data_IF_148171149291
#
_entry.id   IF_148171149291
#
_cell.length_a   1.000
_cell.length_b   1.000
_cell.length_c   1.000
_cell.angle_alpha   90.00
_cell.angle_beta   90.00
_cell.angle_gamma   90.00
#
_symmetry.space_group_name_H-M   'P 1'
#
loop_
_entity.id
_entity.type
_entity.pdbx_description
1 polymer ?
#
# COMPACT_ATOMS: atom_id res chain seq x y z
N UNK A 1 -1.45 -12.62 -21.46
CA UNK A 1 -0.77 -12.37 -23.23
C UNK A 1 0.34 -12.14 -23.22
N UNK A 2 1.21 -11.58 -22.77
CA UNK A 2 2.55 -11.56 -22.42
C UNK A 2 3.78 -12.03 -21.94
N UNK A 3 2.64 -13.32 -20.82
CA UNK A 3 3.86 -13.79 -20.44
C UNK A 3 4.65 -15.10 -21.09
N UNK A 4 6.03 -15.16 -21.11
CA UNK A 4 6.57 -16.80 -21.87
C UNK A 4 6.28 -17.86 -20.59
N UNK A 5 6.65 -18.61 -21.29
CA UNK A 5 5.66 -20.25 -20.69
C UNK A 5 7.02 -20.07 -19.26
N UNK A 6 8.05 -19.65 -18.82
CA UNK A 6 9.19 -19.47 -17.82
C UNK A 6 8.58 -18.61 -17.40
N UNK A 7 8.27 -17.41 -17.60
CA UNK A 7 7.63 -16.61 -16.43
C UNK A 7 6.20 -16.93 -16.24
N UNK A 8 5.65 -17.53 -16.33
CA UNK A 8 4.06 -18.35 -15.26
C UNK A 8 4.95 -19.11 -14.39
N UNK A 9 6.02 -19.88 -14.95
CA UNK A 9 6.43 -21.10 -13.66
C UNK A 9 7.04 -19.73 -13.11
N UNK A 10 8.13 -18.75 -12.87
CA UNK A 10 8.41 -18.34 -11.74
C UNK A 10 7.20 -17.48 -10.97
N UNK A 11 5.70 -16.90 -11.75
CA UNK A 11 4.90 -16.46 -11.50
C UNK A 11 4.25 -17.31 -10.13
N UNK A 12 4.21 -18.44 -10.59
CA UNK A 12 2.95 -19.47 -9.60
C UNK A 12 4.08 -19.48 -8.30
N UNK A 13 5.61 -19.98 -8.68
CA UNK A 13 5.98 -20.31 -7.60
C UNK A 13 5.98 -19.16 -6.37
N UNK A 14 5.91 -17.27 -6.96
CA UNK A 14 6.11 -16.36 -6.53
C UNK A 14 4.70 -16.34 -5.63
N UNK A 15 3.60 -16.43 -6.28
CA UNK A 15 2.31 -16.50 -5.57
C UNK A 15 2.31 -17.70 -4.57
N UNK A 16 2.97 -18.69 -4.74
CA UNK A 16 3.08 -19.67 -3.26
C UNK A 16 3.93 -18.78 -2.34
N UNK A 17 4.96 -18.39 -2.86
CA UNK A 17 5.83 -17.32 -1.75
C UNK A 17 5.09 -17.05 -0.75
N UNK A 18 4.13 -15.96 -1.85
CA UNK A 18 3.29 -14.78 -1.01
C UNK A 18 1.90 -15.19 -0.12
N UNK A 19 1.75 -16.84 -0.37
CA UNK A 19 0.57 -17.48 0.15
C UNK A 19 1.32 -17.68 1.58
N UNK A 20 2.18 -18.30 1.59
CA UNK A 20 2.72 -18.81 2.91
C UNK A 20 3.74 -17.43 3.37
N UNK A 21 3.84 -16.76 3.26
CA UNK A 21 4.30 -15.19 3.76
C UNK A 21 3.53 -15.22 4.48
N UNK A 22 2.40 -14.31 3.57
CA UNK A 22 0.66 -13.88 4.31
C UNK A 22 0.07 -14.77 5.60
N UNK A 23 0.55 -16.04 5.26
CA UNK A 23 0.34 -16.99 6.49
C UNK A 23 0.73 -17.23 7.85
N UNK A 24 2.33 -16.23 7.54
CA UNK A 24 2.57 -16.71 8.48
C UNK A 24 2.62 -15.31 9.62
N UNK A 25 1.66 -14.54 9.23
CA UNK A 25 1.41 -13.24 10.60
C UNK A 25 0.00 -14.15 11.04
N UNK A 26 -1.00 -14.63 10.38
CA UNK A 26 -1.94 -14.93 11.50
C UNK A 26 -1.19 -16.33 12.22
N UNK A 27 -0.36 -17.28 11.98
CA UNK A 27 -0.03 -18.67 12.27
C UNK A 27 1.32 -17.56 13.58
N UNK A 28 1.88 -16.65 13.50
CA UNK A 28 2.44 -15.72 14.63
C UNK A 28 1.71 -15.79 15.89
N UNK A 29 0.54 -15.08 15.49
CA UNK A 29 -0.92 -14.86 16.29
C UNK A 29 -1.46 -16.21 17.03
N UNK A 30 -1.21 -16.99 16.43
CA UNK A 30 -2.00 -18.51 17.05
C UNK A 30 -0.87 -19.11 17.95
N UNK A 31 0.14 -19.05 17.42
CA UNK A 31 1.40 -19.71 18.15
C UNK A 31 2.09 -18.60 19.73
N UNK A 32 1.78 -17.85 19.15
CA UNK A 32 1.88 -16.18 20.79
C UNK A 32 0.35 -16.70 21.58
N UNK A 33 -0.52 -16.99 21.20
CA UNK A 33 -2.02 -17.10 22.42
C UNK A 33 -1.24 -17.91 22.51
N UNK A 34 -1.12 -19.28 22.47
CA UNK A 34 -0.50 -20.54 23.24
C UNK A 34 0.87 -19.82 24.10
N UNK A 35 1.27 -19.89 23.32
CA UNK A 35 2.97 -19.43 24.76
C UNK A 35 2.37 -18.18 25.41
N UNK A 36 1.36 -17.43 25.38
CA UNK A 36 0.68 -16.38 26.37
C UNK A 36 0.14 -17.34 27.53
N UNK A 37 -0.95 -18.21 27.12
CA UNK A 37 -1.47 -19.14 27.87
C UNK A 37 -0.48 -20.18 28.40
N UNK A 38 0.02 -20.83 28.01
CA UNK A 38 1.06 -21.49 28.38
C UNK A 38 2.20 -21.05 29.91
N UNK A 39 2.43 -19.52 29.47
CA UNK A 39 3.48 -18.56 30.68
C UNK A 39 2.59 -18.32 31.57
N UNK A 40 1.34 -17.22 31.34
CA UNK A 40 0.60 -16.46 31.96
C UNK A 40 -0.82 -17.18 32.67
N UNK A 41 -1.56 -17.93 31.85
CA UNK A 41 -2.76 -18.75 32.45
C UNK A 41 -2.90 -19.77 33.27
N UNK A 42 -3.13 -19.55 34.61
CA UNK A 42 -2.95 -20.59 35.53
C UNK A 42 -3.64 -22.16 34.70
N UNK A 43 -3.01 -22.88 35.54
CA UNK A 43 -3.33 -24.82 35.15
C UNK A 43 -4.53 -24.65 35.33
N UNK A 44 -5.09 -26.25 35.11
CA UNK A 44 -6.67 -26.37 35.69
C UNK A 44 -6.90 -26.66 37.00
N UNK A 45 -5.46 -26.86 37.73
CA UNK A 45 -5.71 -26.92 39.37
C UNK A 45 -5.63 -25.11 39.74
N UNK A 46 -5.89 -24.39 38.85
CA UNK A 46 -5.83 -22.66 39.56
C UNK A 46 -4.80 -22.06 40.14
N UNK A 47 -3.54 -22.59 40.19
CA UNK A 47 -2.39 -22.01 40.79
C UNK A 47 -1.66 -21.60 39.18
N UNK A 48 -1.51 -20.33 39.34
CA UNK A 48 -0.43 -19.44 38.23
C UNK A 48 1.09 -20.08 38.69
N UNK A 49 1.72 -20.55 37.50
CA UNK A 49 2.63 -20.85 37.07
C UNK A 49 3.62 -20.30 38.29
N UNK A 50 3.99 -21.00 38.81
CA UNK A 50 4.93 -20.47 40.33
C UNK A 50 6.32 -19.72 39.69
N UNK A 51 6.42 -18.28 40.47
CA UNK A 51 7.12 -17.25 39.41
C UNK A 51 8.48 -17.71 40.09
N UNK A 52 8.78 -18.59 41.09
CA UNK A 52 9.81 -19.18 41.38
C UNK A 52 10.30 -20.07 42.08
N UNK A 53 11.11 -20.69 41.06
CA UNK A 53 11.46 -21.81 41.04
C UNK A 53 12.46 -22.35 39.32
N UNK A 54 13.59 -23.01 40.05
CA UNK A 54 14.08 -24.26 38.58
C UNK A 54 13.40 -24.57 37.33
N UNK A 55 12.53 -24.19 36.61
CA UNK A 55 11.36 -24.98 35.84
C UNK A 55 12.17 -24.99 34.77
N UNK A 56 12.57 -26.26 34.65
CA UNK A 56 13.33 -27.15 33.42
C UNK A 56 11.66 -27.64 32.09
N UNK A 57 10.37 -27.47 33.00
CA UNK A 57 9.32 -27.54 31.99
C UNK A 57 9.34 -26.07 31.01
N UNK A 58 9.59 -25.15 32.42
CA UNK A 58 8.88 -23.33 31.72
C UNK A 58 9.61 -22.89 30.36
N UNK A 59 11.61 -23.49 31.02
CA UNK A 59 12.67 -22.92 30.09
C UNK A 59 12.72 -23.75 28.31
N UNK A 60 12.17 -25.41 28.11
CA UNK A 60 11.46 -25.97 27.77
C UNK A 60 10.76 -25.93 26.75
N UNK A 61 9.65 -25.45 27.02
CA UNK A 61 8.39 -24.50 26.50
C UNK A 61 8.84 -23.59 25.76
N UNK A 62 9.42 -22.48 27.05
CA UNK A 62 9.68 -21.08 26.38
C UNK A 62 10.60 -21.69 24.55
N UNK A 63 12.06 -22.40 25.12
CA UNK A 63 12.96 -22.55 24.09
C UNK A 63 11.91 -23.45 22.53
N UNK A 64 10.98 -24.44 23.20
CA UNK A 64 10.25 -24.92 22.02
C UNK A 64 9.51 -23.93 21.42
N UNK A 65 8.52 -22.82 22.13
CA UNK A 65 8.22 -21.73 21.30
C UNK A 65 9.16 -20.84 20.36
N UNK A 66 10.42 -21.02 21.03
CA UNK A 66 11.40 -19.51 20.54
C UNK A 66 11.82 -20.49 18.83
N UNK A 67 12.17 -21.81 18.95
CA UNK A 67 12.24 -22.22 17.77
C UNK A 67 11.52 -22.38 17.09
N UNK A 68 9.86 -22.23 17.20
CA UNK A 68 8.85 -22.04 16.41
C UNK A 68 8.58 -20.56 15.80
N UNK A 69 9.15 -19.84 16.52
CA UNK A 69 9.10 -18.50 15.84
C UNK A 69 10.27 -18.43 15.22
N UNK A 70 11.44 -18.79 15.33
CA UNK A 70 12.29 -19.18 14.13
C UNK A 70 12.44 -19.23 13.20
N UNK A 71 11.54 -20.70 13.56
CA UNK A 71 11.46 -21.39 11.84
C UNK A 71 10.30 -20.77 11.02
N UNK A 72 9.50 -20.02 11.53
CA UNK A 72 8.59 -19.16 10.90
C UNK A 72 9.37 -17.63 10.44
N UNK A 73 9.81 -17.32 10.86
CA UNK A 73 10.74 -15.66 10.74
C UNK A 73 11.29 -16.19 9.43
N UNK A 74 12.26 -17.65 9.63
CA UNK A 74 13.31 -18.03 8.53
C UNK A 74 12.57 -18.18 7.04
N UNK A 75 10.76 -18.75 7.30
CA UNK A 75 10.18 -19.53 6.50
C UNK A 75 9.48 -18.15 5.92
N UNK A 76 9.15 -16.68 6.64
CA UNK A 76 8.48 -15.53 5.83
C UNK A 76 9.47 -15.01 5.09
N UNK A 77 11.22 -15.00 5.69
CA UNK A 77 12.02 -14.10 4.95
C UNK A 77 11.90 -14.96 3.60
N UNK A 78 12.35 -15.89 3.65
CA UNK A 78 12.50 -16.74 2.26
C UNK A 78 11.46 -16.87 1.35
N UNK A 79 10.45 -17.07 1.76
CA UNK A 79 9.07 -17.27 0.82
C UNK A 79 8.53 -15.44 0.52
N UNK A 80 8.72 -14.54 1.23
CA UNK A 80 8.38 -13.29 1.49
C UNK A 80 9.85 -12.75 -0.13
N UNK A 81 11.30 -13.00 -0.03
CA UNK A 81 12.13 -12.75 -1.16
C UNK A 81 11.36 -13.32 -1.74
N UNK A 82 11.39 -15.04 -2.61
CA UNK A 82 10.99 -15.24 -3.52
C UNK A 82 9.98 -14.98 -4.10
N UNK A 83 8.59 -14.42 -3.26
CA UNK A 83 7.56 -13.53 -3.84
C UNK A 83 7.90 -12.51 -4.14
N UNK A 84 8.65 -11.41 -4.03
CA UNK A 84 9.13 -9.95 -4.35
C UNK A 84 9.84 -10.13 -5.56
N UNK A 85 10.95 -10.68 -5.32
CA UNK A 85 12.04 -10.84 -6.76
C UNK A 85 11.09 -11.80 -7.75
N UNK A 86 10.32 -12.77 -7.65
CA UNK A 86 9.55 -13.27 -8.32
C UNK A 86 8.72 -12.69 -9.39
N UNK A 87 7.95 -11.72 -8.43
CA UNK A 87 7.04 -10.83 -8.88
C UNK A 87 7.51 -9.46 -9.90
N UNK A 88 9.01 -9.17 -8.94
CA UNK A 88 9.67 -8.03 -9.32
C UNK A 88 10.19 -8.26 -10.70
N UNK A 89 10.91 -9.39 -11.40
CA UNK A 89 11.61 -10.28 -12.14
C UNK A 89 9.97 -10.70 -13.42
N UNK A 90 8.97 -10.40 -12.99
CA UNK A 90 7.82 -10.32 -14.45
C UNK A 90 7.43 -9.20 -14.52
N UNK A 91 7.29 -8.31 -13.94
CA UNK A 91 7.32 -7.21 -14.13
C UNK A 91 7.90 -6.62 -14.90
N UNK A 92 9.32 -6.73 -14.61
CA UNK A 92 10.31 -6.31 -16.08
C UNK A 92 10.41 -6.76 -17.06
N UNK A 93 10.02 -8.11 -17.13
CA UNK A 93 10.15 -8.74 -18.51
C UNK A 93 8.28 -8.36 -19.39
N UNK A 94 7.90 -8.42 -18.34
CA UNK A 94 6.44 -7.46 -18.85
C UNK A 94 6.51 -6.33 -19.64
N UNK A 95 7.40 -5.60 -18.77
CA UNK A 95 7.24 -3.89 -18.98
C UNK A 95 8.23 -3.85 -20.35
N UNK A 96 9.65 -4.62 -20.42
CA UNK A 96 10.08 -4.61 -21.70
C UNK A 96 9.46 -5.12 -22.68
N UNK A 97 8.67 -6.43 -22.92
CA UNK A 97 7.66 -6.59 -24.38
C UNK A 97 6.98 -5.47 -24.74
N UNK A 98 6.31 -4.85 -23.22
CA UNK A 98 5.46 -3.92 -24.03
C UNK A 98 6.38 -2.59 -24.56
N UNK A 99 7.42 -2.36 -24.08
CA UNK A 99 8.26 -1.21 -24.43
C UNK A 99 8.82 -1.60 -26.26
N UNK A 100 9.03 -3.17 -26.22
CA UNK A 100 9.55 -3.23 -27.65
C UNK A 100 8.37 -3.50 -28.34
N UNK A 101 7.14 -3.67 -28.04
CA UNK A 101 5.91 -3.32 -28.78
C UNK A 101 5.57 -2.50 -29.09
N UNK A 102 5.04 -1.59 -27.70
CA UNK A 102 4.91 -0.40 -28.64
C UNK A 102 5.78 0.45 -29.56
N UNK A 103 6.79 0.35 -29.37
CA UNK A 103 8.45 0.62 -30.12
C UNK A 103 8.05 0.15 -31.65
N UNK A 104 8.37 -0.72 -31.74
CA UNK A 104 7.56 -1.54 -32.74
C UNK A 104 6.43 -1.37 -33.43
N UNK A 105 5.68 -0.79 -33.08
CA UNK A 105 3.92 -0.24 -33.72
C UNK A 105 4.47 0.95 -33.49
N UNK A 106 4.95 2.43 -32.89
CA UNK A 106 5.43 3.30 -33.46
C UNK A 106 5.92 3.76 -34.53
N UNK A 107 6.99 2.81 -35.46
CA UNK A 107 7.74 2.99 -36.16
C UNK A 107 7.27 2.44 -37.27
N UNK A 108 6.04 1.77 -37.05
CA UNK A 108 4.82 1.26 -38.27
C UNK A 108 3.95 2.38 -38.96
N UNK A 109 3.97 3.34 -37.79
CA UNK A 109 3.07 5.20 -38.13
C UNK A 109 3.49 5.41 -39.39
N UNK A 110 2.26 6.07 -40.35
CA UNK A 110 2.18 6.60 -40.94
C UNK A 110 3.10 8.42 -40.72
N UNK A 111 3.68 8.80 -41.82
CA UNK A 111 4.18 10.13 -41.93
C UNK A 111 3.25 10.92 -41.03
N UNK A 112 1.85 11.18 -41.47
CA UNK A 112 0.97 12.40 -40.93
C UNK A 112 0.67 12.25 -39.58
N UNK A 113 1.06 11.10 -39.17
CA UNK A 113 0.94 10.86 -37.47
C UNK A 113 1.70 11.35 -36.87
N UNK A 114 3.06 11.75 -36.81
CA UNK A 114 4.05 12.34 -36.39
C UNK A 114 3.80 13.76 -36.85
N UNK A 115 3.35 14.55 -37.46
CA UNK A 115 2.65 15.75 -37.37
C UNK A 115 2.05 16.61 -36.96
N UNK A 116 1.23 15.14 -36.29
CA UNK A 116 0.25 15.77 -34.68
C UNK A 116 0.99 15.29 -33.40
N UNK A 117 1.51 14.46 -33.70
CA UNK A 117 2.41 13.79 -32.05
C UNK A 117 3.59 14.03 -32.13
N UNK A 118 4.10 14.98 -31.09
CA UNK A 118 5.72 15.41 -31.14
C UNK A 118 6.75 13.70 -30.40
N UNK A 119 7.54 13.99 -31.12
CA UNK A 119 8.46 12.40 -30.88
C UNK A 119 8.66 12.59 -28.79
N UNK A 120 8.72 13.89 -28.86
CA UNK A 120 9.10 14.43 -27.40
C UNK A 120 8.01 13.92 -26.27
N UNK A 121 6.85 14.24 -26.48
CA UNK A 121 5.57 13.89 -25.57
C UNK A 121 5.94 12.28 -25.85
N UNK A 122 6.27 12.03 -26.94
CA UNK A 122 5.78 10.15 -26.92
C UNK A 122 6.91 9.54 -25.95
N UNK A 123 7.88 9.68 -26.16
CA UNK A 123 9.06 9.55 -25.37
C UNK A 123 8.89 9.65 -24.10
N UNK A 124 8.10 10.66 -23.64
CA UNK A 124 7.66 10.99 -22.28
C UNK A 124 6.87 10.04 -22.05
N UNK A 125 5.44 10.41 -22.07
CA UNK A 125 4.47 8.67 -22.31
C UNK A 125 5.09 7.21 -21.80
N UNK A 126 5.83 6.98 -22.92
CA UNK A 126 6.17 5.84 -23.19
C UNK A 126 7.05 5.40 -21.63
N UNK A 127 8.32 6.58 -21.28
CA UNK A 127 8.53 6.33 -20.16
C UNK A 127 7.90 6.30 -18.55
N UNK A 128 6.84 7.32 -18.60
CA UNK A 128 5.95 7.20 -17.18
C UNK A 128 5.09 5.68 -17.29
N UNK A 129 4.20 6.08 -18.47
CA UNK A 129 2.70 4.81 -18.63
C UNK A 129 4.06 3.31 -17.99
N UNK A 130 5.01 3.52 -18.92
CA UNK A 130 5.61 1.70 -18.23
C UNK A 130 6.30 2.01 -17.12
N UNK A 131 6.35 3.11 -16.68
CA UNK A 131 6.47 2.94 -15.03
C UNK A 131 5.52 3.02 -14.04
N UNK A 132 4.62 3.29 -14.49
CA UNK A 132 3.52 3.11 -13.68
C UNK A 132 3.15 2.09 -13.81
N UNK A 133 2.97 1.25 -14.84
CA UNK A 133 2.71 -0.18 -15.35
C UNK A 133 4.08 -1.50 -14.53
N UNK A 134 4.96 -0.68 -14.52
CA UNK A 134 5.45 -1.82 -13.57
C UNK A 134 5.67 -1.70 -11.77
N UNK A 135 5.56 -0.50 -11.69
CA UNK A 135 4.94 -0.32 -10.14
C UNK A 135 3.84 -0.67 -9.97
N UNK A 136 2.40 -0.63 -10.51
CA UNK A 136 1.57 -1.34 -10.56
C UNK A 136 1.31 -2.82 -10.22
N UNK A 137 2.49 -3.55 -11.68
CA UNK A 137 2.22 -4.78 -11.57
C UNK A 137 3.61 -5.98 -10.66
N UNK A 138 4.14 -5.09 -10.26
CA UNK A 138 5.44 -5.51 -9.09
C UNK A 138 4.91 -5.89 -8.22
N UNK A 139 5.44 -4.98 -7.46
CA UNK A 139 5.43 -4.93 -5.75
C UNK A 139 4.07 -4.62 -5.42
N UNK A 140 3.15 -3.36 -6.04
CA UNK A 140 1.97 -3.72 -5.52
C UNK A 140 0.74 -4.91 -5.80
N UNK A 141 0.66 -5.87 -7.03
CA UNK A 141 0.36 -6.81 -6.96
C UNK A 141 0.71 -7.89 -5.89
N UNK A 142 1.91 -7.79 -5.58
CA UNK A 142 2.71 -8.43 -4.17
C UNK A 142 1.34 -8.40 -2.85
N UNK A 143 1.21 -6.83 -2.78
CA UNK A 143 0.69 -6.96 -1.63
C UNK A 143 -0.78 -7.03 -1.59
N UNK A 144 -1.33 -6.86 -2.71
CA UNK A 144 -2.33 -6.77 -3.02
C UNK A 144 -2.61 -8.60 -2.78
N UNK A 145 -1.94 -9.54 -3.33
CA UNK A 145 -2.56 -10.71 -3.30
C UNK A 145 -2.04 -11.48 -1.51
N UNK A 146 -1.28 -10.56 -0.61
CA UNK A 146 -0.78 -10.80 0.28
C UNK A 146 -1.81 -10.23 1.58
N UNK A 147 -2.35 -9.45 0.73
CA UNK A 147 -3.54 -8.56 1.39
C UNK A 147 -5.09 -9.56 1.54
N UNK A 148 -5.04 -9.95 0.49
CA UNK A 148 -6.51 -10.83 0.01
C UNK A 148 -6.06 -12.46 0.70
N UNK A 149 -5.17 -12.58 0.78
CA UNK A 149 -5.00 -14.01 1.62
C UNK A 149 -4.43 -13.79 2.83
N UNK A 150 -3.68 -12.86 3.52
CA UNK A 150 -3.97 -12.84 4.98
C UNK A 150 -5.14 -12.72 5.87
N UNK A 151 -5.97 -11.40 5.16
CA UNK A 151 -7.08 -11.12 5.67
C UNK A 151 -7.83 -12.26 6.04
N UNK A 152 -8.55 -13.64 4.82
CA UNK A 152 -9.28 -14.16 5.55
C UNK A 152 -8.64 -15.44 6.32
N UNK A 153 -7.29 -15.53 6.55
CA UNK A 153 -6.73 -16.44 7.17
C UNK A 153 -6.66 -15.91 8.73
N UNK A 154 -6.48 -14.17 8.87
CA UNK A 154 -6.55 -13.68 10.64
C UNK A 154 -7.54 -14.39 10.66
N UNK A 155 -9.04 -14.23 10.06
CA UNK A 155 -10.54 -14.04 10.42
C UNK A 155 -10.79 -15.79 11.08
N UNK A 156 -10.10 -16.88 10.30
CA UNK A 156 -10.01 -17.91 10.43
C UNK A 156 -9.17 -18.49 11.58
N UNK A 157 -8.19 -18.02 11.76
CA UNK A 157 -7.64 -17.94 13.04
C UNK A 157 -8.28 -17.56 14.09
N UNK A 158 -8.52 -16.50 14.28
CA UNK A 158 -9.18 -15.51 15.20
C UNK A 158 -11.04 -16.66 15.71
N UNK A 159 -11.56 -16.94 14.50
CA UNK A 159 -12.88 -17.94 14.87
C UNK A 159 -12.61 -19.23 15.64
N UNK A 160 -11.37 -19.69 15.38
CA UNK A 160 -11.35 -20.78 15.82
C UNK A 160 -10.79 -20.87 17.35
N UNK A 161 -9.70 -19.53 17.86
CA UNK A 161 -9.15 -19.47 19.53
C UNK A 161 -11.04 -19.20 20.04
N UNK A 162 -11.39 -17.95 19.76
CA UNK A 162 -12.15 -17.43 20.25
C UNK A 162 -13.37 -16.74 19.66
N UNK A 163 -14.36 -17.43 19.12
CA UNK A 163 -15.70 -17.15 18.31
C UNK A 163 -16.45 -16.12 19.17
N UNK A 164 -16.22 -15.78 20.55
CA UNK A 164 -17.09 -14.95 21.14
C UNK A 164 -16.60 -13.30 21.25
N UNK A 165 -15.64 -13.57 21.55
CA UNK A 165 -14.52 -12.18 21.18
C UNK A 165 -14.21 -12.07 19.92
N UNK A 166 -13.99 -12.79 19.52
CA UNK A 166 -14.21 -12.43 17.88
C UNK A 166 -15.83 -11.61 17.01
N UNK A 167 -16.69 -11.77 17.18
CA UNK A 167 -18.05 -11.77 17.12
C UNK A 167 -18.44 -10.30 17.92
N UNK A 168 -17.79 -10.08 19.04
CA UNK A 168 -17.44 -8.68 19.51
C UNK A 168 -16.71 -7.52 18.69
N UNK A 169 -15.72 -8.08 18.44
CA UNK A 169 -14.38 -7.34 17.38
C UNK A 169 -15.00 -6.99 16.25
N UNK A 170 -15.97 -7.78 15.54
CA UNK A 170 -16.39 -7.93 14.55
C UNK A 170 -17.45 -7.03 14.47
N UNK A 171 -17.86 -6.45 15.31
CA UNK A 171 -18.91 -5.28 15.47
C UNK A 171 -17.58 -3.78 14.88
N UNK A 172 -16.64 -3.74 15.35
CA UNK A 172 -15.89 -3.02 14.73
C UNK A 172 -15.34 -2.40 13.61
N UNK A 173 -15.90 -3.73 12.96
CA UNK A 173 -15.02 -3.51 11.64
C UNK A 173 -15.99 -2.44 10.70
N UNK A 174 -17.17 -2.63 10.56
CA UNK A 174 -17.92 -1.58 9.88
C UNK A 174 -17.70 -0.09 10.61
N UNK A 175 -17.37 0.07 11.84
CA UNK A 175 -17.68 1.50 12.45
C UNK A 175 -15.96 1.81 11.86
N UNK A 176 -15.05 1.53 11.80
CA UNK A 176 -13.61 1.42 11.67
C UNK A 176 -13.73 1.50 9.54
N UNK A 177 -14.47 0.28 8.76
CA UNK A 177 -14.73 0.57 7.62
C UNK A 177 -15.35 2.13 7.29
N UNK A 178 -16.23 2.67 8.06
CA UNK A 178 -16.92 3.81 7.65
C UNK A 178 -16.06 5.23 7.60
N UNK A 179 -14.83 4.96 9.31
CA UNK A 179 -13.57 6.05 9.24
C UNK A 179 -12.75 5.91 7.58
N UNK A 180 -12.49 4.48 6.72
CA UNK A 180 -11.61 4.64 6.46
C UNK A 180 -12.01 4.89 4.92
N UNK A 181 -13.66 4.19 4.56
CA UNK A 181 -13.87 5.05 3.84
C UNK A 181 -14.45 6.74 3.36
N UNK A 182 -14.15 7.66 4.58
CA UNK A 182 -14.12 8.58 4.87
C UNK A 182 -12.97 9.35 4.27
N UNK A 183 -11.46 8.90 4.63
CA UNK A 183 -10.41 9.17 4.54
C UNK A 183 -10.13 8.73 3.16
N UNK A 184 -10.50 7.88 2.56
CA UNK A 184 -10.11 7.40 1.11
C UNK A 184 -11.05 8.78 0.37
N UNK A 185 -12.11 8.59 0.29
CA UNK A 185 -13.10 9.59 -0.37
C UNK A 185 -12.86 11.20 0.20
N UNK A 186 -12.35 11.87 1.03
CA UNK A 186 -11.78 13.02 1.06
C UNK A 186 -10.43 12.95 0.49
N UNK A 187 -9.73 12.36 0.62
CA UNK A 187 -7.92 12.18 -0.13
C UNK A 187 -8.36 12.31 -1.47
N UNK A 188 -9.18 11.37 -2.26
CA UNK A 188 -9.39 11.13 -3.84
C UNK A 188 -10.09 12.22 -4.29
N UNK A 189 -11.30 12.53 -3.56
CA UNK A 189 -11.97 13.73 -3.96
C UNK A 189 -10.96 15.62 -3.79
N UNK A 190 -10.17 15.61 -3.12
CA UNK A 190 -9.48 16.70 -3.02
C UNK A 190 -8.32 16.58 -3.69
N UNK A 191 -7.59 15.84 -4.26
CA UNK A 191 -6.67 15.60 -4.98
C UNK A 191 -6.95 15.92 -6.54
N UNK A 192 -8.14 15.37 -6.91
CA UNK A 192 -8.46 15.83 -7.96
C UNK A 192 -8.53 17.70 -8.13
N UNK A 193 -9.17 18.22 -7.23
CA UNK A 193 -9.71 19.51 -7.47
C UNK A 193 -8.14 19.90 -6.85
N UNK A 194 -7.51 19.77 -6.31
CA UNK A 194 -5.76 20.18 -5.54
C UNK A 194 -5.53 20.43 -7.32
N UNK A 195 -5.52 19.25 -7.92
CA UNK A 195 -4.72 19.43 -9.33
C UNK A 195 -5.27 19.93 -10.12
N UNK A 196 -6.67 20.42 -10.94
CA UNK A 196 -7.23 21.37 -11.78
C UNK A 196 -6.66 22.67 -11.03
N UNK A 197 -6.86 23.00 -9.61
CA UNK A 197 -6.26 24.84 -9.25
C UNK A 197 -4.55 24.89 -9.53
N UNK A 198 -3.67 23.37 -9.36
CA UNK A 198 -2.09 23.47 -9.70
C UNK A 198 -2.56 23.62 -11.19
N UNK A 199 -2.85 23.09 -12.41
CA UNK A 199 -2.96 23.54 -13.46
C UNK A 199 -3.33 24.31 -14.14
N UNK A 200 -4.29 25.43 -13.21
CA UNK A 200 -4.30 26.83 -13.36
C UNK A 200 -3.32 27.92 -12.87
N UNK A 201 -2.90 27.99 -11.49
CA UNK A 201 -1.83 28.56 -11.34
C UNK A 201 -0.73 28.41 -12.13
N UNK A 202 -0.16 26.77 -12.88
CA UNK A 202 0.58 26.63 -13.34
C UNK A 202 0.95 27.67 -14.78
N UNK A 203 -0.63 27.50 -15.21
CA UNK A 203 -0.98 28.10 -16.98
C UNK A 203 -0.30 29.42 -16.80
N UNK A 204 -0.99 30.60 -15.68
CA UNK A 204 -0.92 31.61 -15.46
C UNK A 204 0.94 31.89 -15.07
N UNK A 205 1.83 30.84 -14.16
CA UNK A 205 3.04 30.89 -14.43
C UNK A 205 3.51 30.50 -15.87
N UNK A 206 3.60 29.53 -16.57
CA UNK A 206 4.04 29.53 -18.01
C UNK A 206 3.61 30.26 -19.00
N UNK A 207 2.49 31.72 -18.94
CA UNK A 207 2.42 32.42 -19.21
C UNK A 207 3.15 33.55 -19.26
N UNK A 208 3.61 33.77 -17.72
CA UNK A 208 4.60 35.25 -17.28
C UNK A 208 5.53 34.73 -17.83
N UNK A 209 6.50 33.39 -17.17
CA UNK A 209 7.39 33.26 -17.73
C UNK A 209 7.96 33.53 -19.39
N UNK A 210 7.21 32.86 -20.01
CA UNK A 210 6.97 32.98 -21.05
C UNK A 210 6.99 33.98 -22.16
N UNK A 211 6.41 35.08 -21.37
CA UNK A 211 6.35 36.70 -22.00
C UNK A 211 6.43 38.05 -20.96
N UNK A 212 8.32 37.38 -20.10
CA UNK A 212 8.69 37.61 -18.70
C UNK A 212 8.89 39.04 -19.51
N UNK A 213 9.74 39.24 -20.84
CA UNK A 213 10.01 40.84 -21.19
C UNK A 213 9.35 41.79 -21.67
N UNK A 214 8.31 40.99 -21.49
CA UNK A 214 6.53 42.10 -22.10
C UNK A 214 5.91 42.48 -20.46
N UNK A 215 6.38 41.84 -19.42
CA UNK A 215 5.82 41.48 -18.72
C UNK A 215 6.85 42.85 -17.34
N UNK A 216 8.00 42.39 -17.78
CA UNK A 216 9.04 43.83 -17.20
C UNK A 216 9.00 45.06 -18.09
N UNK A 217 8.87 44.75 -19.49
CA UNK A 217 8.59 46.41 -20.19
C UNK A 217 7.11 47.13 -19.25
N UNK A 218 6.59 46.37 -19.01
CA UNK A 218 4.90 47.07 -18.89
C UNK A 218 4.96 46.73 -17.19
N UNK A 219 5.57 46.91 -16.23
CA UNK A 219 5.97 46.46 -14.84
C UNK A 219 4.89 46.04 -14.38
N UNK A 220 4.24 44.91 -15.05
CA UNK A 220 2.90 44.15 -14.48
C UNK A 220 3.42 42.77 -13.34
N UNK A 221 4.42 43.10 -12.77
CA UNK A 221 5.06 41.79 -12.26
C UNK A 221 3.83 41.30 -10.67
N UNK A 222 3.91 42.66 -10.15
CA UNK A 222 2.59 42.56 -8.86
C UNK A 222 1.05 41.81 -9.44
N UNK A 223 0.88 42.36 -10.41
CA UNK A 223 -0.23 41.86 -11.10
C UNK A 223 -0.30 40.54 -11.77
N UNK A 224 0.54 40.01 -11.80
CA UNK A 224 0.51 38.41 -11.81
C UNK A 224 1.13 37.65 -10.77
N UNK A 225 1.85 38.04 -9.73
CA UNK A 225 2.33 37.46 -9.03
C UNK A 225 0.73 37.73 -8.13
N UNK A 226 -0.35 38.49 -8.07
CA UNK A 226 -1.78 38.78 -7.21
C UNK A 226 -2.87 37.52 -8.04
N UNK A 227 -2.62 37.13 -8.84
CA UNK A 227 -3.47 36.02 -9.81
C UNK A 227 -3.12 34.97 -9.58
N UNK A 228 -1.74 34.47 -9.52
CA UNK A 228 -0.92 33.32 -9.19
C UNK A 228 -1.60 33.39 -7.97
N UNK A 229 -1.48 33.77 -7.06
CA UNK A 229 -1.97 33.51 -5.61
C UNK A 229 -3.15 33.40 -5.55
N UNK A 230 -3.96 34.05 -6.34
CA UNK A 230 -5.58 33.27 -6.49
C UNK A 230 -6.27 32.56 -6.98
N UNK A 231 -4.98 32.26 -8.04
CA UNK A 231 -5.56 30.55 -8.07
C UNK A 231 -4.83 29.51 -7.29
N UNK A 232 -3.72 30.09 -6.63
CA UNK A 232 -3.29 29.01 -5.45
C UNK A 232 -3.97 29.08 -4.21
N UNK A 233 -5.04 30.03 -3.47
CA UNK A 233 -5.59 30.06 -2.77
C UNK A 233 -6.84 28.96 -2.60
N UNK A 234 -6.94 28.93 -3.64
CA UNK A 234 -8.27 28.00 -3.65
C UNK A 234 -7.29 26.27 -3.46
N UNK A 235 -6.41 25.64 -3.47
CA UNK A 235 -5.36 24.51 -3.77
C UNK A 235 -5.28 24.74 -2.05
N UNK A 236 -5.20 25.75 -1.67
CA UNK A 236 -4.42 26.02 -0.56
C UNK A 236 -5.59 25.71 1.00
N UNK A 237 -6.80 26.39 0.32
CA UNK A 237 -7.98 25.97 1.14
C UNK A 237 -8.49 24.88 1.61
N UNK A 238 -8.92 24.21 -0.12
CA UNK A 238 -9.01 22.64 -0.10
C UNK A 238 -8.07 21.26 0.20
N UNK A 239 -6.74 21.74 0.13
CA UNK A 239 -5.75 20.86 1.13
C UNK A 239 -5.68 21.18 2.54
N UNK A 240 -6.18 22.45 3.14
CA UNK A 240 -6.51 22.43 4.47
C UNK A 240 -7.72 21.44 4.45
N UNK A 241 -8.68 21.89 3.91
CA UNK A 241 -10.00 20.89 4.34
C UNK A 241 -9.83 19.42 4.24
N UNK A 242 -8.93 19.26 3.35
CA UNK A 242 -8.96 17.47 3.02
C UNK A 242 -7.89 17.11 4.18
N UNK A 243 -6.92 17.90 4.86
CA UNK A 243 -5.78 17.82 5.98
C UNK A 243 -6.70 17.72 7.15
N UNK A 244 -7.50 18.55 6.97
CA UNK A 244 -8.49 18.40 8.45
C UNK A 244 -9.53 16.84 8.46
N UNK A 245 -9.90 16.70 7.29
CA UNK A 245 -10.79 15.21 7.30
C UNK A 245 -10.15 14.19 7.12
N UNK A 246 -9.03 14.11 6.54
CA UNK A 246 -8.06 13.25 6.87
C UNK A 246 -7.57 12.90 8.47
N UNK A 247 -6.93 14.38 9.11
CA UNK A 247 -6.81 14.01 10.11
C UNK A 247 -7.70 13.73 11.14
N UNK A 248 -8.96 14.02 10.91
CA UNK A 248 -10.31 13.77 11.98
C UNK A 248 -10.34 11.96 11.55
N UNK A 249 -10.12 11.44 10.53
CA UNK A 249 -10.48 10.16 10.02
C UNK A 249 -9.93 8.91 10.87
N UNK A 250 -8.51 9.72 10.69
CA UNK A 250 -7.40 8.99 11.36
C UNK A 250 -7.62 9.11 12.92
N UNK A 251 -7.92 10.29 13.33
CA UNK A 251 -8.25 10.52 14.54
C UNK A 251 -9.13 9.33 15.51
N UNK A 252 -10.18 9.67 14.45
CA UNK A 252 -11.67 8.04 14.87
C UNK A 252 -10.86 6.82 14.86
N UNK A 253 -10.33 6.47 13.75
CA UNK A 253 -9.56 4.80 13.41
C UNK A 253 -9.02 5.05 14.84
N UNK A 254 -8.12 5.78 15.15
CA UNK A 254 -7.11 5.34 16.42
C UNK A 254 -8.14 4.74 17.66
N UNK A 255 -9.13 6.09 17.77
CA UNK A 255 -9.82 6.04 19.41
C UNK A 255 -10.46 5.11 18.91
N UNK A 256 -11.20 4.53 17.55
CA UNK A 256 -11.85 2.91 18.01
C UNK A 256 -11.06 1.92 17.98
N UNK A 257 -9.93 1.58 17.09
CA UNK A 257 -9.17 1.08 18.05
C UNK A 257 -8.58 0.51 19.52
N UNK A 258 -7.86 1.62 20.01
CA UNK A 258 -7.94 1.97 21.72
C UNK A 258 -8.76 1.81 22.93
N UNK A 259 -10.76 2.09 21.78
CA UNK A 259 -11.51 1.86 22.71
C UNK A 259 -12.22 0.48 22.46
N UNK A 260 -11.51 -0.15 21.93
CA UNK A 260 -11.85 -2.12 21.39
C UNK A 260 -11.14 -2.74 22.36
N UNK A 261 -9.61 -2.01 22.42
CA UNK A 261 -8.85 -3.07 23.47
C UNK A 261 -9.08 -2.56 24.91
N UNK A 262 -9.63 -1.70 25.18
CA UNK A 262 -9.99 -1.07 26.72
C UNK A 262 -11.33 -2.11 27.09
N UNK A 263 -11.95 -2.62 26.30
CA UNK A 263 -13.37 -2.98 26.51
C UNK A 263 -13.15 -4.57 26.86
#
# INVERSE_FOLDING_TARGET
RYLRPADRVILFFAILGAVISAGTGPAMSFFMNNLFQSVFWPNDNGTMPPTEGPHEDRDRHVNEAVLVFLGLAAAAFVAGLMAYIGFAHVADNMTLDLKRRFFSHLLQKEVGWYDTHSAASMSTRLTNDTYDFRMGTGEKMVTLIMGLVMSPMGFVVAFVQDWRLTLMMLVAVPLMGGGFGMAMKAMSGSAAKQQAFYAKAGGVAETTLSSIRTVAAFGGYERQIEKYRKELAGAQRDGVKAGWCNGMSMGFLQISIYGFFAL
#
